data_IF_090478094166
#
_entry.id   IF_090478094166
#
_cell.length_a   1.000
_cell.length_b   1.000
_cell.length_c   1.000
_cell.angle_alpha   90.00
_cell.angle_beta   90.00
_cell.angle_gamma   90.00
#
_symmetry.space_group_name_H-M   'P 1'
#
loop_
_entity.id
_entity.type
_entity.pdbx_description
1 polymer ?
#
# COMPACT_ATOMS: atom_id res chain seq x y z
N UNK A 1 0.95 -8.83 -11.11
CA UNK A 1 1.81 -8.10 -12.29
C UNK A 1 3.37 -7.95 -11.15
N UNK A 2 4.15 -7.85 -12.14
CA UNK A 2 5.88 -8.75 -11.78
C UNK A 2 6.18 -6.96 -11.57
N UNK A 3 7.27 -6.66 -10.68
CA UNK A 3 8.19 -5.92 -10.41
C UNK A 3 8.49 -5.16 -11.52
N UNK A 4 8.49 -4.32 -12.06
CA UNK A 4 9.51 -3.83 -13.38
C UNK A 4 11.24 -4.30 -13.21
N UNK A 5 11.98 -3.68 -14.23
CA UNK A 5 13.42 -4.12 -14.48
C UNK A 5 13.58 -3.03 -13.47
N UNK A 6 13.51 -1.96 -13.13
CA UNK A 6 14.07 -0.72 -12.68
C UNK A 6 13.64 -1.33 -10.88
N UNK A 7 12.44 -1.96 -10.80
CA UNK A 7 12.38 -2.09 -9.48
C UNK A 7 13.31 -3.18 -9.12
N UNK A 8 13.55 -3.74 -9.68
CA UNK A 8 14.28 -5.62 -9.25
C UNK A 8 15.54 -4.76 -9.17
N UNK A 9 15.97 -4.25 -10.21
CA UNK A 9 18.00 -3.41 -10.05
C UNK A 9 18.15 -2.43 -8.80
N UNK A 10 16.95 -2.01 -8.32
CA UNK A 10 16.91 -1.64 -7.21
C UNK A 10 16.79 -2.17 -6.06
N UNK A 11 16.27 -3.50 -6.04
CA UNK A 11 15.48 -4.26 -4.82
C UNK A 11 17.21 -4.83 -4.64
N UNK A 12 17.68 -5.79 -5.91
CA UNK A 12 19.38 -6.07 -5.47
C UNK A 12 20.70 -5.13 -5.09
N UNK A 13 20.36 -4.11 -5.39
CA UNK A 13 21.24 -2.84 -4.92
C UNK A 13 20.98 -2.61 -3.54
N UNK A 14 19.69 -2.50 -3.01
CA UNK A 14 19.35 -2.05 -1.23
C UNK A 14 20.02 -3.59 -0.37
N UNK A 15 19.63 -4.82 -1.11
CA UNK A 15 19.81 -5.76 -0.71
C UNK A 15 21.44 -5.57 -0.70
N UNK A 16 22.24 -6.29 -1.67
CA UNK A 16 23.56 -5.80 -1.66
C UNK A 16 24.73 -4.86 -0.74
N UNK A 17 23.74 -3.28 -0.44
CA UNK A 17 23.69 -2.76 0.39
C UNK A 17 23.84 -2.99 1.45
N UNK A 18 22.85 -3.39 2.19
CA UNK A 18 22.34 -3.96 3.47
C UNK A 18 23.54 -5.63 4.01
N UNK A 19 23.99 -6.00 3.40
CA UNK A 19 24.85 -7.47 3.35
C UNK A 19 25.97 -6.90 3.90
N UNK A 20 26.96 -5.81 3.68
CA UNK A 20 27.49 -5.39 4.11
C UNK A 20 27.40 -5.28 5.92
N UNK A 21 26.85 -4.83 6.34
CA UNK A 21 26.16 -4.67 8.05
C UNK A 21 25.55 -5.88 8.55
N UNK A 22 26.60 -6.52 9.26
CA UNK A 22 26.15 -7.80 10.30
C UNK A 22 25.44 -7.43 11.29
N UNK A 23 24.43 -6.53 12.07
CA UNK A 23 23.61 -6.16 12.94
C UNK A 23 22.68 -6.95 13.09
N UNK A 24 21.81 -7.10 11.89
CA UNK A 24 20.56 -7.40 12.45
C UNK A 24 20.18 -8.28 10.92
N UNK A 25 19.37 -9.76 11.07
CA UNK A 25 18.51 -10.09 9.97
C UNK A 25 17.76 -9.59 9.41
N UNK A 26 16.99 -8.61 9.94
CA UNK A 26 15.58 -7.94 9.20
C UNK A 26 16.14 -6.37 8.63
N UNK A 27 15.66 -6.10 7.76
CA UNK A 27 15.90 -4.69 7.00
C UNK A 27 15.39 -3.57 8.12
N UNK A 28 14.01 -4.00 8.69
CA UNK A 28 13.33 -3.05 9.52
C UNK A 28 13.18 -3.83 10.89
N UNK A 29 13.27 -4.18 12.06
CA UNK A 29 12.37 -4.34 13.08
C UNK A 29 11.40 -2.84 14.06
N UNK A 30 10.63 -3.11 14.28
CA UNK A 30 9.64 -2.05 14.94
C UNK A 30 10.07 -2.00 16.69
N UNK A 31 10.83 -2.79 17.32
CA UNK A 31 11.52 -2.96 18.55
C UNK A 31 13.30 -2.61 18.34
N UNK A 32 14.07 -2.62 17.59
CA UNK A 32 15.14 -1.87 17.25
C UNK A 32 15.90 -1.41 15.91
N UNK A 33 14.65 -0.83 15.68
CA UNK A 33 15.17 -0.33 13.83
C UNK A 33 15.38 -1.16 13.00
N UNK A 34 15.70 -2.37 13.41
CA UNK A 34 16.73 -3.47 12.47
C UNK A 34 17.52 -2.87 11.75
N UNK A 35 18.00 -3.06 10.59
CA UNK A 35 19.42 -2.75 9.72
C UNK A 35 18.78 -0.96 9.53
N UNK A 36 17.81 -0.78 8.97
CA UNK A 36 16.87 0.58 8.83
C UNK A 36 18.05 1.68 9.84
N UNK A 37 18.30 1.48 11.01
CA UNK A 37 19.16 2.72 11.78
C UNK A 37 20.30 2.70 11.64
N UNK A 38 21.12 1.97 10.67
CA UNK A 38 22.54 1.86 10.61
C UNK A 38 22.30 2.23 9.49
N UNK A 39 21.68 2.01 8.29
CA UNK A 39 21.71 2.32 6.73
C UNK A 39 21.24 3.49 6.84
N UNK A 40 20.19 4.33 7.61
CA UNK A 40 20.10 5.89 7.27
C UNK A 40 21.02 6.64 7.90
N UNK A 41 22.22 5.69 8.64
CA UNK A 41 23.33 7.13 9.06
C UNK A 41 24.39 6.70 7.81
N UNK A 42 24.55 5.55 7.53
CA UNK A 42 25.63 5.31 6.19
C UNK A 42 25.30 5.50 4.61
N UNK A 43 24.39 6.04 4.10
CA UNK A 43 23.70 6.32 3.14
C UNK A 43 23.91 7.90 3.24
N UNK A 44 25.28 8.51 2.75
CA UNK A 44 25.81 9.32 1.89
C UNK A 44 25.10 10.04 1.16
N UNK A 45 25.41 11.66 1.02
CA UNK A 45 24.58 12.27 -0.19
C UNK A 45 24.02 12.13 -1.35
N UNK A 46 25.44 11.17 -1.78
CA UNK A 46 25.60 11.18 -3.42
C UNK A 46 24.89 9.90 -3.19
N UNK A 47 24.65 8.78 -2.49
CA UNK A 47 23.96 7.58 -2.60
C UNK A 47 22.28 8.32 -2.79
N UNK A 48 21.94 8.98 -1.81
CA UNK A 48 20.68 10.11 -2.00
C UNK A 48 20.20 10.39 -3.26
N UNK A 49 21.41 10.83 -3.62
CA UNK A 49 21.11 11.44 -5.41
C UNK A 49 21.33 10.16 -5.95
N UNK A 50 21.32 8.96 -6.38
CA UNK A 50 21.69 7.69 -6.74
C UNK A 50 19.98 7.10 -6.74
N UNK A 51 19.62 6.76 -5.35
CA UNK A 51 18.37 6.33 -4.94
C UNK A 51 16.89 7.63 -5.36
N UNK A 52 16.97 8.64 -5.79
CA UNK A 52 16.32 9.97 -6.04
C UNK A 52 16.04 9.26 -7.51
N UNK A 53 16.93 9.53 -8.35
CA UNK A 53 17.39 9.26 -9.75
C UNK A 53 16.77 7.69 -10.24
N UNK A 54 17.07 6.80 -9.52
CA UNK A 54 16.11 5.39 -9.53
C UNK A 54 14.43 5.54 -8.88
N UNK A 55 14.25 6.20 -7.99
CA UNK A 55 12.87 6.59 -7.49
C UNK A 55 12.28 6.93 -8.30
N UNK A 56 12.48 8.29 -9.05
CA UNK A 56 12.05 8.51 -10.09
C UNK A 56 11.19 8.08 -11.45
N UNK A 57 12.05 6.64 -11.29
CA UNK A 57 11.76 6.09 -12.30
C UNK A 57 10.57 4.45 -12.19
N UNK A 58 10.29 4.63 -10.99
CA UNK A 58 9.51 3.83 -10.32
C UNK A 58 8.35 3.82 -10.36
N UNK A 59 7.03 3.13 -10.45
CA UNK A 59 6.15 2.77 -10.13
C UNK A 59 5.52 2.85 -8.67
N UNK A 60 4.17 3.22 -8.16
CA UNK A 60 3.76 2.44 -7.05
C UNK A 60 3.65 1.29 -6.97
N UNK A 61 3.60 0.94 -7.58
CA UNK A 61 3.40 -1.09 -7.79
C UNK A 61 5.02 -1.81 -7.33
N UNK A 62 5.89 -0.87 -8.16
CA UNK A 62 7.58 -1.44 -7.22
C UNK A 62 7.78 -0.94 -6.46
N UNK A 63 7.22 0.46 -5.77
CA UNK A 63 7.94 0.61 -4.43
C UNK A 63 6.98 -0.26 -3.41
N UNK A 64 5.45 -0.61 -3.87
CA UNK A 64 4.74 -1.59 -2.87
C UNK A 64 5.47 -3.41 -2.83
N UNK A 65 6.25 -3.85 -3.88
CA UNK A 65 7.17 -4.35 -4.39
C UNK A 65 8.49 -4.53 -3.54
N UNK A 66 8.53 -3.47 -3.18
CA UNK A 66 10.30 -2.92 -2.02
C UNK A 66 10.10 -3.94 -0.47
N UNK A 67 8.69 -4.12 -0.34
CA UNK A 67 8.46 -4.25 0.94
C UNK A 67 8.91 -3.31 2.26
N UNK A 68 9.99 -4.18 2.84
CA UNK A 68 10.30 -3.38 4.13
C UNK A 68 11.12 -2.10 3.75
N UNK A 69 11.77 -2.04 2.85
CA UNK A 69 12.35 -1.09 1.75
C UNK A 69 12.31 0.02 1.58
N UNK A 70 10.53 -0.17 1.11
CA UNK A 70 9.59 1.79 1.19
C UNK A 70 9.70 1.89 2.11
N UNK A 71 9.46 1.54 3.46
CA UNK A 71 9.69 1.86 4.68
C UNK A 71 10.72 2.65 4.91
N UNK A 72 12.09 2.41 4.95
CA UNK A 72 13.68 2.77 5.08
C UNK A 72 13.75 3.99 3.96
N UNK A 73 13.00 3.78 3.08
CA UNK A 73 13.88 4.37 1.61
C UNK A 73 12.29 6.26 1.98
N UNK A 74 11.24 6.02 2.49
CA UNK A 74 10.45 7.07 3.19
C UNK A 74 10.85 7.80 3.84
N UNK A 75 11.78 7.15 4.70
CA UNK A 75 12.48 7.87 6.07
C UNK A 75 13.56 8.36 5.68
N UNK A 76 14.47 8.63 4.98
CA UNK A 76 15.69 9.31 4.00
C UNK A 76 15.44 10.14 2.88
N UNK A 77 14.03 9.58 2.32
CA UNK A 77 13.47 10.45 1.20
C UNK A 77 12.14 10.17 1.41
N UNK A 78 11.34 11.50 1.93
CA UNK A 78 10.12 11.26 2.38
C UNK A 78 9.74 12.39 1.15
N UNK A 79 10.04 13.15 0.72
CA UNK A 79 9.37 13.69 -0.40
C UNK A 79 9.52 13.18 -1.94
N UNK A 80 10.76 12.17 -1.94
CA UNK A 80 10.99 11.61 -3.18
C UNK A 80 9.94 10.64 -3.91
N UNK A 81 9.73 10.51 -2.38
CA UNK A 81 8.59 8.53 -2.13
C UNK A 81 7.05 9.65 -2.85
N UNK A 82 6.83 10.84 -1.84
CA UNK A 82 5.61 11.25 -1.78
C UNK A 82 5.28 12.19 -3.38
N UNK A 83 6.46 12.41 -4.21
CA UNK A 83 5.98 12.89 -5.71
C UNK A 83 6.09 11.59 -6.30
N UNK A 84 6.43 10.18 -5.98
CA UNK A 84 6.02 9.14 -6.84
C UNK A 84 4.18 8.72 -6.68
N UNK A 85 4.24 8.90 -5.86
CA UNK A 85 2.64 8.71 -5.55
C UNK A 85 2.14 9.92 -6.00
N UNK A 86 2.14 11.10 -5.78
CA UNK A 86 1.77 11.72 -6.59
C UNK A 86 1.28 11.96 -8.12
N UNK A 87 2.38 11.84 -8.54
CA UNK A 87 2.75 11.37 -10.18
C UNK A 87 1.93 10.58 -10.45
N UNK A 88 1.57 9.00 -10.05
CA UNK A 88 0.92 8.15 -10.11
C UNK A 88 -0.42 8.37 -9.92
N UNK A 89 -0.73 9.03 -8.97
CA UNK A 89 -2.27 9.45 -8.49
C UNK A 89 -2.99 10.96 -9.44
N UNK A 90 -1.96 11.54 -10.50
CA UNK A 90 -2.64 12.62 -11.11
C UNK A 90 -2.54 11.88 -12.70
N UNK A 91 -2.05 10.72 -12.59
CA UNK A 91 -2.22 9.98 -14.16
C UNK A 91 -3.18 8.89 -13.85
N UNK A 92 -3.68 8.61 -12.85
CA UNK A 92 -5.05 7.52 -12.83
C UNK A 92 -6.40 8.12 -13.56
N UNK A 93 -6.67 7.10 -14.51
CA UNK A 93 -8.00 7.23 -15.31
C UNK A 93 -8.80 6.32 -14.23
N UNK A 94 -10.41 7.69 -14.44
CA UNK A 94 -10.78 6.80 -13.39
C UNK A 94 -11.34 5.80 -13.74
N UNK A 95 -11.55 5.53 -15.24
CA UNK A 95 -12.56 4.29 -15.85
C UNK A 95 -11.09 3.23 -15.70
N UNK A 96 -10.15 2.99 -14.80
CA UNK A 96 -8.82 2.00 -14.88
C UNK A 96 -9.01 1.23 -13.53
N UNK A 97 -10.36 0.42 -13.15
CA UNK A 97 -10.59 -0.17 -12.09
C UNK A 97 -9.26 -1.13 -11.36
N UNK A 98 -8.24 -1.58 -12.22
CA UNK A 98 -7.39 -2.19 -11.65
C UNK A 98 -6.28 -1.14 -11.02
N UNK A 99 -6.30 -0.34 -11.29
CA UNK A 99 -5.12 0.60 -11.14
C UNK A 99 -5.64 1.56 -9.87
N UNK A 100 -6.72 1.74 -9.57
CA UNK A 100 -7.55 2.59 -8.74
C UNK A 100 -7.40 1.66 -7.74
N UNK A 101 -7.94 0.53 -7.60
CA UNK A 101 -7.78 -0.80 -6.64
C UNK A 101 -6.46 -0.87 -6.35
N UNK A 102 -5.60 -0.78 -6.92
CA UNK A 102 -3.95 -1.31 -6.21
C UNK A 102 -3.12 0.03 -5.68
N UNK A 103 -3.90 1.44 -6.12
CA UNK A 103 -3.19 2.58 -6.05
C UNK A 103 -3.87 2.98 -4.25
N UNK A 104 -5.34 2.38 -4.34
CA UNK A 104 -5.98 3.00 -2.76
C UNK A 104 -5.17 1.96 -1.67
N UNK A 105 -4.75 0.83 -1.85
CA UNK A 105 -4.71 0.05 -1.51
C UNK A 105 -2.32 0.33 -1.11
N UNK A 106 -1.88 0.83 -1.65
CA UNK A 106 -0.79 1.09 -1.57
C UNK A 106 -0.52 2.70 -0.98
N UNK A 107 -1.24 3.05 -1.13
CA UNK A 107 -1.32 4.21 -0.77
C UNK A 107 -1.97 5.07 0.21
N UNK A 108 -2.79 3.94 1.24
CA UNK A 108 -3.29 4.20 2.49
C UNK A 108 -3.16 5.07 3.07
N UNK A 109 -2.16 5.53 3.53
CA UNK A 109 -1.03 6.26 4.45
C UNK A 109 -1.54 7.12 4.20
N UNK A 110 -1.96 8.18 3.15
CA UNK A 110 -2.26 9.63 2.99
C UNK A 110 -3.71 9.85 3.23
N UNK A 111 -4.45 8.97 3.37
CA UNK A 111 -6.23 8.81 3.38
C UNK A 111 -6.22 9.70 4.39
N UNK A 112 -5.27 9.97 5.66
CA UNK A 112 -6.07 11.40 6.51
C UNK A 112 -5.27 12.84 6.68
N UNK A 113 -4.27 12.90 5.39
CA UNK A 113 -3.54 13.86 5.11
C UNK A 113 -4.19 15.26 4.26
N UNK A 114 -3.48 15.94 4.76
CA UNK A 114 -4.09 17.58 4.30
C UNK A 114 -3.54 17.95 2.63
N UNK A 115 -2.08 16.97 2.57
CA UNK A 115 -1.49 17.40 1.20
C UNK A 115 -2.24 17.31 0.13
N UNK A 116 -1.64 17.58 -0.85
CA UNK A 116 -2.46 17.42 -2.44
C UNK A 116 -2.33 15.78 -2.61
N UNK A 117 -1.62 15.01 -1.89
CA UNK A 117 -1.90 13.55 -2.49
C UNK A 117 -2.95 13.00 -1.55
N UNK A 118 -3.55 13.61 -0.59
CA UNK A 118 -4.37 13.32 0.82
C UNK A 118 -5.69 13.51 -0.27
N UNK A 119 -5.64 14.79 -0.84
CA UNK A 119 -6.72 15.30 -1.30
C UNK A 119 -7.02 14.22 -2.50
N UNK A 120 -6.05 13.90 -3.35
CA UNK A 120 -6.21 13.40 -4.57
C UNK A 120 -6.67 11.66 -4.31
N UNK A 121 -5.97 10.91 -3.14
CA UNK A 121 -6.34 9.94 -2.33
C UNK A 121 -7.55 10.03 -1.88
N UNK A 122 -8.33 10.94 -1.55
CA UNK A 122 -10.01 11.13 -1.34
C UNK A 122 -10.53 10.62 -2.20
N UNK A 123 -10.10 11.74 -3.41
CA UNK A 123 -10.87 11.73 -4.96
C UNK A 123 -11.14 10.61 -5.17
N UNK A 124 -10.10 9.47 -5.76
CA UNK A 124 -9.78 8.07 -5.61
C UNK A 124 -10.56 7.54 -5.23
N UNK A 125 -10.23 7.51 -3.79
CA UNK A 125 -11.60 6.38 -2.71
C UNK A 125 -13.08 6.62 -3.27
N UNK A 126 -13.32 7.80 -3.58
CA UNK A 126 -14.52 8.32 -3.32
C UNK A 126 -15.17 7.62 -4.84
N UNK A 127 -14.44 7.98 -5.76
CA UNK A 127 -14.58 7.11 -7.51
C UNK A 127 -14.71 5.24 -7.49
N UNK A 128 -13.44 4.90 -6.80
CA UNK A 128 -13.45 3.92 -6.19
C UNK A 128 -14.88 3.51 -6.00
N UNK A 129 -15.59 3.80 -4.32
CA UNK A 129 -17.07 3.84 -3.93
C UNK A 129 -17.65 3.90 -5.36
N UNK A 130 -17.69 4.53 -6.16
CA UNK A 130 -19.14 4.81 -7.15
C UNK A 130 -18.66 3.21 -8.24
N UNK A 131 -17.22 2.71 -8.49
CA UNK A 131 -17.25 1.90 -9.22
C UNK A 131 -17.02 0.90 -8.55
N UNK A 132 -17.01 0.43 -7.37
CA UNK A 132 -17.59 -0.87 -6.62
C UNK A 132 -19.06 -1.27 -6.77
N UNK A 133 -20.13 -0.12 -6.89
CA UNK A 133 -21.35 0.02 -6.99
C UNK A 133 -21.66 -0.43 -8.50
N UNK A 134 -20.49 0.06 -9.27
CA UNK A 134 -21.23 -0.27 -11.10
C UNK A 134 -21.06 -1.24 -11.26
N UNK A 135 -19.45 -1.69 -10.72
CA UNK A 135 -18.90 -2.99 -11.29
C UNK A 135 -19.30 -4.75 -10.60
N UNK A 136 -19.19 -3.56 -9.51
CA UNK A 136 -19.32 -5.44 -8.25
C UNK A 136 -18.30 -5.95 -8.09
N UNK A 137 -16.93 -5.62 -8.53
CA UNK A 137 -15.54 -6.17 -8.48
C UNK A 137 -15.34 -6.62 -7.06
N UNK A 138 -15.02 -7.94 -6.70
CA UNK A 138 -14.39 -8.32 -5.50
C UNK A 138 -13.08 -7.43 -5.12
N UNK A 139 -12.67 -7.74 -5.91
CA UNK A 139 -11.10 -7.22 -5.20
C UNK A 139 -10.87 -5.95 -4.79
N UNK A 140 -11.90 -4.74 -5.86
CA UNK A 140 -11.87 -3.15 -5.59
C UNK A 140 -12.84 -3.56 -4.15
N UNK A 141 -13.82 -4.30 -3.72
CA UNK A 141 -14.65 -4.10 -2.33
C UNK A 141 -13.84 -4.78 -1.58
N UNK A 142 -12.41 -5.51 -1.53
CA UNK A 142 -11.70 -5.77 -0.76
C UNK A 142 -10.87 -5.20 -0.39
N UNK A 143 -10.68 -4.16 -1.17
CA UNK A 143 -9.41 -3.08 -0.87
C UNK A 143 -10.26 -2.08 -0.29
N UNK A 144 -11.48 -1.38 -0.35
CA UNK A 144 -12.26 0.12 -0.11
C UNK A 144 -12.70 -0.84 1.20
N UNK A 145 -13.14 -2.24 1.42
CA UNK A 145 -13.15 -2.76 3.13
C UNK A 145 -11.90 -2.13 4.08
N UNK A 146 -10.72 -2.91 3.50
CA UNK A 146 -9.65 -2.50 4.05
C UNK A 146 -8.89 -1.42 4.31
N UNK A 147 -8.99 -0.24 3.17
CA UNK A 147 -8.66 1.28 3.16
C UNK A 147 -9.30 1.87 4.29
N UNK A 148 -10.57 1.50 4.42
CA UNK A 148 -11.75 2.47 5.19
C UNK A 148 -11.60 2.07 6.64
N UNK A 149 -11.29 0.28 7.13
CA UNK A 149 -11.25 -0.21 7.98
C UNK A 149 -13.02 -0.03 8.78
N UNK A 150 -12.48 0.60 9.99
CA UNK A 150 -14.00 0.76 10.97
C UNK A 150 -14.95 1.76 10.05
N UNK A 151 -14.56 2.65 9.75
CA UNK A 151 -15.52 3.69 8.33
C UNK A 151 -16.01 3.27 7.39
N UNK A 152 -15.84 1.50 7.02
CA UNK A 152 -16.66 1.05 5.23
C UNK A 152 -18.18 1.00 6.33
N UNK A 153 -18.56 0.79 7.82
CA UNK A 153 -19.56 0.52 8.23
C UNK A 153 -20.57 1.39 7.78
N UNK A 154 -20.06 2.97 7.57
CA UNK A 154 -21.17 4.42 7.16
C UNK A 154 -21.29 3.99 5.99
N UNK A 155 -20.59 3.31 5.22
CA UNK A 155 -20.86 2.45 3.66
C UNK A 155 -21.49 1.72 3.69
N UNK A 156 -23.03 1.82 3.68
CA UNK A 156 -23.87 0.34 3.83
C UNK A 156 -24.21 -0.17 2.74
N UNK A 157 -23.80 0.51 1.33
CA UNK A 157 -23.82 -0.36 0.19
C UNK A 157 -22.57 -1.24 -0.08
N UNK A 158 -21.55 -0.70 0.35
CA UNK A 158 -20.24 -1.56 0.29
C UNK A 158 -20.25 -2.76 1.59
N UNK A 159 -20.77 -2.57 2.76
CA UNK A 159 -21.00 -3.91 3.43
C UNK A 159 -21.83 -4.63 3.11
N UNK A 160 -23.13 -4.44 2.02
CA UNK A 160 -24.18 -5.07 1.84
C UNK A 160 -23.24 -5.90 0.43
N UNK A 161 -22.66 -5.08 -0.42
CA UNK A 161 -21.84 -5.97 -1.42
C UNK A 161 -20.88 -7.07 -1.08
N UNK A 162 -19.85 -6.55 -0.03
CA UNK A 162 -18.81 -7.69 1.04
C UNK A 162 -19.56 -8.63 1.58
N UNK A 163 -20.75 -8.45 2.20
CA UNK A 163 -21.43 -9.83 2.57
C UNK A 163 -22.40 -10.70 1.62
N UNK A 164 -22.51 -10.18 0.64
CA UNK A 164 -23.05 -10.75 -0.24
C UNK A 164 -22.16 -12.09 -0.57
N UNK A 165 -20.65 -11.38 -0.77
CA UNK A 165 -19.56 -12.06 -1.12
C UNK A 165 -18.78 -13.04 0.18
N UNK A 166 -19.49 -12.92 1.11
CA UNK A 166 -18.93 -13.40 2.39
C UNK A 166 -17.99 -14.99 2.03
N UNK A 167 -18.94 -15.94 1.46
CA UNK A 167 -18.03 -16.92 1.00
C UNK A 167 -16.73 -16.80 0.14
N UNK A 168 -16.69 -15.90 -0.66
CA UNK A 168 -15.25 -15.97 -1.06
C UNK A 168 -14.21 -15.54 -0.06
N UNK A 169 -12.92 -16.70 -0.06
CA UNK A 169 -12.12 -16.91 1.11
C UNK A 169 -11.61 -15.57 1.15
N UNK A 170 -11.20 -14.70 0.31
CA UNK A 170 -10.28 -13.41 0.39
C UNK A 170 -11.63 -12.54 1.47
N UNK A 171 -12.52 -12.47 0.86
CA UNK A 171 -13.44 -11.28 1.02
C UNK A 171 -14.12 -12.07 2.58
N UNK A 172 -13.64 -13.07 3.36
CA UNK A 172 -14.54 -13.74 4.69
C UNK A 172 -12.97 -13.31 5.28
N UNK A 173 -11.88 -13.22 4.56
CA UNK A 173 -10.65 -13.09 5.58
C UNK A 173 -10.88 -11.46 5.64
N UNK A 174 -10.99 -11.20 5.08
CA UNK A 174 -11.05 -9.61 5.06
C UNK A 174 -12.15 -8.78 5.80
N UNK A 175 -13.38 -9.62 5.60
CA UNK A 175 -14.15 -8.89 6.61
C UNK A 175 -14.25 -9.37 8.18
N UNK A 176 -13.64 -10.59 8.30
CA UNK A 176 -12.85 -11.18 9.58
C UNK A 176 -12.18 -10.40 10.05
N UNK A 177 -10.88 -10.16 9.50
CA UNK A 177 -9.92 -9.28 9.93
C UNK A 177 -9.85 -7.80 10.18
N UNK A 178 -11.27 -7.36 9.35
CA UNK A 178 -11.05 -5.73 9.36
C UNK A 178 -12.39 -5.24 10.84
N UNK A 179 -13.45 -5.95 10.49
CA UNK A 179 -14.55 -6.06 10.83
C UNK A 179 -15.30 -7.04 11.84
N UNK A 180 -14.72 -7.60 12.09
CA UNK A 180 -15.36 -8.46 13.29
C UNK A 180 -15.84 -8.18 14.70
N UNK A 181 -15.12 -7.37 15.17
CA UNK A 181 -15.29 -6.59 16.54
C UNK A 181 -16.60 -5.87 16.30
N UNK A 182 -17.13 -5.35 15.38
CA UNK A 182 -18.47 -4.33 15.01
C UNK A 182 -19.40 -5.47 14.28
N UNK A 183 -19.02 -6.28 13.50
CA UNK A 183 -20.26 -6.85 12.46
C UNK A 183 -20.41 -7.98 13.16
N UNK A 184 -21.60 -8.96 14.00
CA UNK A 184 -21.49 -10.05 14.55
C UNK A 184 -21.17 -11.04 13.26
N UNK A 185 -22.05 -11.18 12.44
CA UNK A 185 -22.47 -12.00 11.14
C UNK A 185 -21.18 -12.14 10.73
N UNK A 186 -19.82 -11.53 10.53
CA UNK A 186 -18.61 -12.20 10.01
C UNK A 186 -17.60 -12.70 11.32
N UNK A 187 -18.22 -13.03 12.15
CA UNK A 187 -17.32 -13.51 13.13
C UNK A 187 -16.48 -14.94 12.99
N UNK A 188 -17.97 -16.02 11.97
CA UNK A 188 -17.49 -17.06 12.18
C UNK A 188 -16.84 -17.95 11.08
N UNK A 189 -15.61 -16.97 11.25
CA UNK A 189 -14.61 -17.36 10.57
C UNK A 189 -13.20 -18.41 10.90
N UNK A 190 -13.67 -19.89 10.73
CA UNK A 190 -12.64 -20.67 11.50
C UNK A 190 -10.83 -20.48 10.54
N UNK A 191 -10.76 -19.86 10.13
CA UNK A 191 -9.43 -19.90 8.63
C UNK A 191 -9.08 -21.44 7.66
N UNK A 192 -8.65 -21.12 7.08
CA UNK A 192 -8.03 -22.55 6.01
C UNK A 192 -7.37 -23.77 7.05
N UNK A 193 -7.56 -24.88 6.92
CA UNK A 193 -7.02 -26.08 7.76
C UNK A 193 -5.98 -25.98 6.75
#
# INVERSE_FOLDING_TARGET
MSMSRQGRELLDWLNSFSAMYESCSEVYCSTCGGKSAELKRRISPDLRAELRGLLAKLSVHDLACLGDWTQVISEILPNDIEATYLAEAKSINAADLARIDQFLLSAKRFRGEQSEIGLLYRNLLSEGLKLAESSANSSLVETLILVLGKDALDQKTLISMALSKRNEPNMERVLYNTLREYLPEVRAYSGPD
#
